data_IF_132652323292
#
_entry.id   IF_132652323292
#
_cell.length_a   1.000
_cell.length_b   1.000
_cell.length_c   1.000
_cell.angle_alpha   90.00
_cell.angle_beta   90.00
_cell.angle_gamma   90.00
#
_symmetry.space_group_name_H-M   'P 1'
#
loop_
_entity.id
_entity.type
_entity.pdbx_description
1 polymer ?
#
# COMPACT_ATOMS: atom_id res chain seq x y z
N UNK A 1 14.68 15.93 33.76
CA UNK A 1 14.70 14.92 32.37
C UNK A 1 15.03 15.89 31.06
N UNK A 2 16.12 15.44 30.23
CA UNK A 2 16.53 16.44 29.07
C UNK A 2 15.06 15.51 27.91
N UNK A 3 14.72 17.20 27.50
CA UNK A 3 13.49 17.12 26.73
C UNK A 3 13.67 16.85 25.44
N UNK A 4 13.46 15.37 24.62
CA UNK A 4 13.43 15.40 23.43
C UNK A 4 13.21 16.21 22.33
N UNK A 5 14.21 17.11 21.64
CA UNK A 5 13.40 17.09 20.23
C UNK A 5 12.82 16.23 19.04
N UNK A 6 11.70 16.07 19.20
CA UNK A 6 10.82 15.30 18.11
C UNK A 6 11.02 16.31 16.79
N UNK A 7 11.16 15.28 15.86
CA UNK A 7 10.92 15.65 13.94
C UNK A 7 9.52 16.68 13.64
N UNK A 8 9.38 18.05 13.37
CA UNK A 8 8.29 18.23 12.71
C UNK A 8 7.44 17.82 12.33
N UNK A 9 7.62 16.70 12.02
CA UNK A 9 6.89 15.21 10.98
C UNK A 9 6.14 15.01 12.01
N UNK A 10 6.16 14.54 13.21
CA UNK A 10 5.64 13.26 14.27
C UNK A 10 4.30 14.21 14.85
N UNK A 11 4.58 15.33 14.58
CA UNK A 11 3.11 16.43 14.80
C UNK A 11 1.94 15.77 13.95
N UNK A 12 1.95 15.76 12.77
CA UNK A 12 1.42 15.11 11.59
C UNK A 12 0.56 13.54 11.61
N UNK A 13 1.74 12.91 12.30
CA UNK A 13 1.45 11.27 12.43
C UNK A 13 0.58 10.63 13.63
N UNK A 14 -0.99 11.31 13.68
CA UNK A 14 -1.98 10.68 14.04
C UNK A 14 -2.20 9.15 14.00
N UNK A 15 -1.56 9.07 15.05
CA UNK A 15 -1.64 7.98 15.04
C UNK A 15 -2.57 7.00 15.94
N UNK A 16 -2.86 7.94 16.72
CA UNK A 16 -3.80 7.78 18.37
C UNK A 16 -5.42 7.02 17.55
N UNK A 17 -6.13 7.94 16.88
CA UNK A 17 -7.60 7.10 16.13
C UNK A 17 -7.54 5.87 15.81
N UNK A 18 -6.48 5.51 14.74
CA UNK A 18 -6.39 4.48 14.79
C UNK A 18 -6.28 2.65 15.85
N UNK A 19 -5.09 3.57 16.42
CA UNK A 19 -4.42 2.49 17.95
C UNK A 19 -5.78 2.57 18.60
N UNK A 20 -7.16 3.08 19.27
CA UNK A 20 -7.84 3.25 19.51
C UNK A 20 -8.85 2.43 18.86
N UNK A 21 -9.23 2.42 18.04
CA UNK A 21 -9.97 1.56 17.15
C UNK A 21 -9.46 0.37 17.46
N UNK A 22 -8.45 0.02 17.23
CA UNK A 22 -7.73 -1.15 17.00
C UNK A 22 -8.07 -2.01 18.63
N UNK A 23 -7.49 -1.75 19.66
CA UNK A 23 -8.19 -1.65 21.39
C UNK A 23 -9.47 -2.16 20.89
N UNK A 24 -10.38 -0.75 20.45
CA UNK A 24 -11.80 -1.39 20.63
C UNK A 24 -12.22 -2.68 20.15
N UNK A 25 -11.83 -2.84 19.29
CA UNK A 25 -12.40 -4.08 18.28
C UNK A 25 -11.82 -5.17 18.54
N UNK A 26 -11.03 -5.26 19.65
CA UNK A 26 -10.26 -6.66 20.71
C UNK A 26 -11.09 -6.95 21.77
N UNK A 27 -12.28 -6.11 22.17
CA UNK A 27 -12.98 -6.35 23.98
C UNK A 27 -14.05 -7.57 22.82
N UNK A 28 -14.27 -8.23 24.64
CA UNK A 28 -15.41 -8.94 24.21
C UNK A 28 -16.48 -8.40 24.27
N UNK A 29 -17.49 -9.29 23.28
CA UNK A 29 -19.05 -8.85 22.80
C UNK A 29 -18.94 -7.95 21.49
N UNK A 30 -17.77 -7.42 21.27
CA UNK A 30 -17.62 -6.48 20.20
C UNK A 30 -17.77 -7.18 19.08
N UNK A 31 -18.59 -6.99 18.09
CA UNK A 31 -18.38 -6.94 16.33
C UNK A 31 -17.48 -6.42 15.74
N UNK A 32 -16.58 -6.26 15.07
CA UNK A 32 -15.88 -5.31 14.69
C UNK A 32 -15.85 -5.06 12.99
N UNK A 33 -16.11 -4.10 12.77
CA UNK A 33 -16.01 -3.81 10.99
C UNK A 33 -14.91 -3.14 10.94
N UNK A 34 -13.95 -2.35 11.58
CA UNK A 34 -12.95 -1.77 12.00
C UNK A 34 -11.37 -1.87 11.04
N UNK A 35 -11.53 -3.58 11.09
CA UNK A 35 -9.67 -3.76 10.57
C UNK A 35 -10.46 -5.28 9.55
N UNK A 36 -9.86 -4.97 8.83
CA UNK A 36 -9.25 -6.22 7.57
C UNK A 36 -8.59 -7.27 8.17
N UNK A 37 -8.91 -8.45 9.16
CA UNK A 37 -7.81 -9.61 9.77
C UNK A 37 -8.15 -10.34 8.76
N UNK A 38 -7.24 -11.55 8.40
CA UNK A 38 -7.57 -12.34 7.94
C UNK A 38 -7.98 -13.74 8.94
N UNK A 39 -9.15 -14.45 8.71
CA UNK A 39 -9.59 -15.42 9.67
C UNK A 39 -8.28 -16.39 10.29
N UNK A 40 -8.41 -16.47 11.10
CA UNK A 40 -7.58 -17.45 12.08
C UNK A 40 -7.62 -18.82 11.70
N UNK A 41 -8.60 -19.43 11.38
CA UNK A 41 -9.18 -20.53 11.01
C UNK A 41 -8.79 -21.43 9.36
N UNK A 42 -8.31 -20.12 8.85
CA UNK A 42 -7.56 -20.10 7.18
C UNK A 42 -6.24 -20.15 7.45
N UNK A 43 -5.47 -19.80 8.20
CA UNK A 43 -4.40 -19.98 8.22
C UNK A 43 -4.03 -21.45 7.77
N UNK A 44 -2.82 -21.80 6.64
CA UNK A 44 -1.99 -22.85 6.50
C UNK A 44 -0.96 -23.31 7.60
N UNK A 45 -1.45 -23.69 8.67
CA UNK A 45 -0.22 -24.16 9.34
C UNK A 45 1.05 -25.28 9.31
N UNK A 46 0.08 -26.42 8.64
CA UNK A 46 1.00 -27.63 8.67
C UNK A 46 1.45 -27.34 7.57
N UNK A 47 1.82 -26.44 6.19
CA UNK A 47 2.08 -25.92 5.40
C UNK A 47 3.14 -25.55 5.18
N UNK A 48 2.99 -24.41 6.41
CA UNK A 48 3.91 -23.30 6.50
C UNK A 48 4.59 -24.11 7.59
N UNK A 49 4.79 -25.15 8.55
CA UNK A 49 5.89 -26.21 9.00
C UNK A 49 6.53 -27.16 8.13
N UNK A 50 5.79 -27.58 7.07
CA UNK A 50 6.45 -28.68 5.97
C UNK A 50 7.25 -27.76 5.04
N UNK A 51 6.70 -26.18 5.10
CA UNK A 51 7.76 -25.37 4.25
C UNK A 51 9.06 -24.78 4.98
N UNK A 52 8.78 -24.73 6.33
CA UNK A 52 9.86 -24.79 7.24
C UNK A 52 11.24 -25.49 7.13
N UNK A 53 10.37 -26.68 7.25
CA UNK A 53 11.54 -28.29 7.15
C UNK A 53 11.90 -27.92 6.44
N UNK A 54 11.61 -28.59 5.48
CA UNK A 54 11.96 -28.25 3.86
C UNK A 54 12.92 -27.59 3.79
N UNK A 55 13.03 -25.76 3.78
CA UNK A 55 14.00 -25.39 3.69
C UNK A 55 15.32 -25.43 4.44
N UNK A 56 15.10 -25.18 6.27
CA UNK A 56 16.04 -25.70 7.27
C UNK A 56 16.74 -27.10 6.65
N UNK A 57 16.31 -28.09 6.26
CA UNK A 57 16.74 -29.18 5.56
C UNK A 57 17.71 -28.99 3.85
N UNK A 58 16.81 -28.23 3.39
CA UNK A 58 17.89 -27.94 2.00
C UNK A 58 18.81 -27.16 1.73
N UNK A 59 18.02 -25.77 2.05
CA UNK A 59 18.76 -24.92 2.51
C UNK A 59 19.13 -23.48 3.45
N UNK A 60 19.59 -24.42 4.61
CA UNK A 60 19.65 -23.70 6.37
C UNK A 60 20.65 -22.82 5.90
N UNK A 61 21.67 -22.95 5.27
CA UNK A 61 22.93 -21.62 5.33
C UNK A 61 22.40 -20.22 4.76
N UNK A 62 21.45 -20.50 3.44
CA UNK A 62 21.23 -19.90 2.59
C UNK A 62 19.35 -18.85 3.49
N UNK A 63 19.00 -19.91 3.89
CA UNK A 63 18.15 -19.41 4.77
C UNK A 63 18.00 -18.12 6.27
N UNK A 64 19.14 -18.88 6.42
CA UNK A 64 20.23 -17.70 7.84
C UNK A 64 20.93 -17.14 7.87
N UNK A 65 21.47 -16.57 6.30
CA UNK A 65 22.49 -15.41 5.78
C UNK A 65 21.78 -14.28 5.26
N UNK A 66 22.61 -13.32 5.32
CA UNK A 66 22.25 -12.20 4.82
C UNK A 66 21.94 -12.60 3.55
N UNK A 67 20.63 -11.16 2.52
CA UNK A 67 20.25 -11.28 1.18
C UNK A 67 20.97 -9.81 0.83
N UNK A 68 20.50 -9.89 -0.55
CA UNK A 68 20.95 -8.83 -1.46
C UNK A 68 19.99 -7.78 -0.44
N UNK A 69 19.82 -6.19 -1.20
CA UNK A 69 18.78 -5.31 -0.37
C UNK A 69 17.63 -5.38 -1.02
N UNK A 70 17.35 -5.85 -2.13
CA UNK A 70 16.62 -6.19 -2.68
C UNK A 70 15.49 -7.65 -2.49
N UNK A 71 16.19 -8.26 -1.82
CA UNK A 71 15.42 -9.45 -1.48
C UNK A 71 15.92 -10.66 -2.13
N UNK A 72 15.42 -12.13 -1.29
CA UNK A 72 16.14 -13.31 -1.82
C UNK A 72 15.84 -13.40 -3.24
N UNK A 73 16.72 -13.50 -4.18
CA UNK A 73 16.98 -13.43 -5.58
C UNK A 73 15.81 -14.96 -5.97
N UNK A 74 15.93 -16.05 -5.55
CA UNK A 74 14.98 -17.12 -6.23
C UNK A 74 13.64 -16.67 -5.96
N UNK A 75 13.36 -15.90 -4.67
CA UNK A 75 11.84 -15.31 -4.68
C UNK A 75 11.21 -14.65 -5.98
N UNK A 76 12.49 -13.53 -5.69
CA UNK A 76 11.99 -12.23 -6.56
C UNK A 76 12.05 -12.86 -8.08
N UNK A 77 12.88 -14.03 -8.70
CA UNK A 77 12.41 -14.87 -9.83
C UNK A 77 10.90 -15.24 -9.96
N UNK A 78 10.80 -16.12 -8.67
CA UNK A 78 9.62 -16.89 -8.99
C UNK A 78 7.91 -15.51 -8.94
N UNK A 79 8.47 -14.58 -8.50
CA UNK A 79 7.36 -13.52 -8.70
C UNK A 79 7.71 -12.93 -9.82
N UNK A 80 8.23 -12.62 -10.28
CA UNK A 80 8.48 -11.92 -12.14
C UNK A 80 7.59 -12.78 -12.80
N UNK A 81 7.97 -14.40 -12.46
CA UNK A 81 7.45 -15.58 -13.24
C UNK A 81 5.88 -15.97 -13.05
N UNK A 82 5.65 -15.45 -11.83
CA UNK A 82 4.02 -15.55 -11.80
C UNK A 82 3.19 -14.49 -12.17
N UNK A 83 3.36 -12.94 -12.37
CA UNK A 83 2.59 -12.01 -12.53
C UNK A 83 2.03 -12.28 -14.41
N UNK A 84 1.33 -11.87 -14.68
CA UNK A 84 0.44 -11.84 -15.93
C UNK A 84 0.90 -11.03 -16.93
N UNK A 85 2.25 -10.30 -16.60
CA UNK A 85 2.90 -9.69 -17.67
C UNK A 85 4.08 -10.05 -17.75
N UNK A 86 5.38 -9.64 -18.63
CA UNK A 86 6.97 -9.77 -18.49
C UNK A 86 7.48 -8.87 -17.03
N UNK A 87 7.84 -9.48 -16.70
CA UNK A 87 8.83 -8.56 -15.69
C UNK A 87 10.07 -8.92 -14.94
N UNK A 88 11.11 -8.46 -14.95
CA UNK A 88 12.58 -9.06 -14.82
C UNK A 88 13.03 -8.97 -13.16
N UNK A 89 13.55 -9.85 -13.00
CA UNK A 89 13.49 -10.21 -11.26
C UNK A 89 14.17 -8.79 -11.28
N UNK A 90 14.98 -8.39 -11.62
CA UNK A 90 15.50 -6.46 -11.54
C UNK A 90 14.32 -6.15 -11.01
N UNK A 91 13.64 -5.79 -11.33
CA UNK A 91 12.37 -5.05 -10.78
C UNK A 91 11.25 -5.20 -9.72
N UNK A 92 11.95 -6.55 -9.09
CA UNK A 92 11.00 -6.77 -7.82
C UNK A 92 11.65 -6.33 -6.59
N UNK A 93 11.18 -6.19 -5.89
CA UNK A 93 11.88 -5.65 -4.64
C UNK A 93 10.80 -6.14 -3.36
N UNK A 94 11.79 -7.10 -2.41
CA UNK A 94 10.58 -7.69 -1.28
C UNK A 94 10.79 -6.61 -0.14
N UNK A 95 9.59 -6.91 0.27
CA UNK A 95 9.31 -5.85 1.51
C UNK A 95 8.56 -6.24 3.01
N UNK A 96 8.58 -5.95 3.79
CA UNK A 96 7.80 -6.60 4.90
C UNK A 96 7.02 -5.91 4.37
N UNK A 97 6.00 -6.42 4.01
CA UNK A 97 4.17 -5.97 3.84
C UNK A 97 4.50 -4.71 3.17
N UNK A 98 3.09 -4.35 3.33
CA UNK A 98 2.86 -3.50 2.27
C UNK A 98 3.22 -1.48 2.67
N UNK A 99 2.87 -1.55 4.00
CA UNK A 99 3.80 -0.83 4.66
C UNK A 99 4.90 -0.04 4.78
N UNK A 100 5.70 -1.02 4.58
CA UNK A 100 6.68 -0.88 3.82
C UNK A 100 7.60 -0.20 2.80
N UNK A 101 6.69 -0.97 1.40
CA UNK A 101 6.39 -0.13 0.68
C UNK A 101 6.51 0.70 0.05
N UNK A 102 4.76 1.15 0.42
CA UNK A 102 3.80 2.85 0.90
C UNK A 102 5.33 3.38 1.23
N UNK A 103 5.84 3.27 2.49
CA UNK A 103 7.13 4.37 2.71
C UNK A 103 8.09 4.26 1.97
N UNK A 104 8.95 3.53 1.48
CA UNK A 104 9.49 3.36 0.18
C UNK A 104 9.53 4.38 -0.72
N UNK A 105 7.96 4.16 -1.08
CA UNK A 105 7.37 5.62 -2.19
C UNK A 105 7.06 6.51 -1.80
N UNK A 106 6.91 6.63 -0.78
CA UNK A 106 7.03 8.15 0.06
C UNK A 106 8.01 8.67 -0.12
N UNK A 107 9.49 7.86 0.49
CA UNK A 107 10.58 8.56 0.63
C UNK A 107 10.96 8.92 -1.03
N UNK A 108 10.69 8.20 -1.90
CA UNK A 108 11.48 8.31 -3.22
C UNK A 108 10.68 9.14 -4.15
N UNK A 109 9.30 9.90 -3.85
CA UNK A 109 8.42 10.69 -4.57
C UNK A 109 7.98 11.74 -3.89
N UNK A 110 8.08 11.68 -2.29
CA UNK A 110 7.37 13.36 -1.98
C UNK A 110 8.50 13.52 -1.00
N UNK A 111 8.33 15.18 -1.78
CA UNK A 111 9.16 16.55 -0.76
C UNK A 111 8.03 16.81 -0.20
N UNK A 112 8.38 17.23 1.66
CA UNK A 112 7.70 18.38 2.42
C UNK A 112 6.90 19.19 1.01
N UNK A 113 5.69 19.25 0.82
CA UNK A 113 4.74 20.34 0.31
C UNK A 113 4.32 19.67 -1.37
N UNK A 114 5.39 18.37 -1.29
CA UNK A 114 4.73 17.54 -2.64
C UNK A 114 3.11 17.25 -2.39
N UNK A 115 2.36 17.18 -3.99
CA UNK A 115 1.04 17.13 -3.76
C UNK A 115 1.22 15.49 -4.22
N UNK A 116 0.39 14.77 -3.56
CA UNK A 116 -0.38 13.53 -3.88
C UNK A 116 -1.74 13.54 -4.26
N UNK A 117 -2.33 12.71 -5.39
CA UNK A 117 -3.81 12.30 -5.29
C UNK A 117 -3.86 11.14 -4.82
N UNK A 118 -5.07 11.39 -4.24
CA UNK A 118 -5.80 9.86 -3.36
C UNK A 118 -7.03 9.34 -3.51
N UNK A 119 -7.74 8.22 -4.02
CA UNK A 119 -9.01 8.05 -4.14
C UNK A 119 -9.81 8.08 -2.76
N UNK A 120 -10.64 8.49 -2.55
CA UNK A 120 -11.90 8.60 -1.11
C UNK A 120 -13.08 7.71 -1.65
N UNK A 121 -13.18 7.14 -0.56
CA UNK A 121 -12.24 6.82 1.03
C UNK A 121 -10.70 6.08 0.49
N UNK A 122 -10.38 6.44 1.00
CA UNK A 122 -8.98 5.81 1.29
C UNK A 122 -8.04 4.88 2.40
N UNK A 123 -7.09 3.77 2.05
CA UNK A 123 -6.34 3.19 2.91
C UNK A 123 -5.96 3.99 3.98
N UNK A 124 -6.14 4.18 4.97
CA UNK A 124 -5.71 5.00 6.70
C UNK A 124 -4.33 4.72 6.51
N UNK A 125 -3.76 3.09 6.16
CA UNK A 125 -2.10 2.63 6.18
C UNK A 125 -1.36 3.55 5.32
N UNK A 126 -1.91 3.91 4.05
CA UNK A 126 -1.21 4.76 2.94
C UNK A 126 -1.14 5.98 3.67
N UNK A 127 -2.41 6.48 4.08
CA UNK A 127 -2.32 8.15 4.37
C UNK A 127 -1.44 8.61 5.28
N UNK A 128 -1.33 7.24 6.63
CA UNK A 128 -0.11 7.37 7.76
C UNK A 128 1.13 7.12 7.34
N UNK A 129 1.08 6.35 5.84
CA UNK A 129 2.67 6.21 5.70
C UNK A 129 3.30 7.42 4.69
N UNK A 130 2.51 7.89 3.74
CA UNK A 130 2.81 9.16 3.59
C UNK A 130 2.61 10.68 4.16
N UNK A 131 2.29 10.37 5.35
CA UNK A 131 2.12 11.57 6.03
C UNK A 131 3.49 12.05 6.82
N UNK A 132 4.05 11.20 6.97
CA UNK A 132 5.77 10.93 7.43
C UNK A 132 6.50 11.73 6.67
N UNK A 133 6.12 12.49 5.50
CA UNK A 133 6.72 12.84 3.95
C UNK A 133 6.14 14.58 3.84
N UNK A 134 5.05 14.99 4.91
CA UNK A 134 4.41 15.86 4.50
C UNK A 134 3.80 16.06 3.35
N UNK A 135 2.86 15.28 2.59
CA UNK A 135 2.43 16.13 1.88
C UNK A 135 1.18 16.86 1.50
N UNK A 136 0.78 17.34 0.45
CA UNK A 136 -0.87 17.98 0.41
C UNK A 136 -1.52 17.18 -0.17
N UNK A 137 -1.97 16.52 0.46
CA UNK A 137 -3.32 15.39 -0.10
C UNK A 137 -4.19 16.14 -0.47
N UNK A 138 -4.71 15.70 -2.06
CA UNK A 138 -5.86 15.82 -2.75
C UNK A 138 -7.02 14.38 -2.82
N UNK A 139 -8.12 14.80 -2.72
CA UNK A 139 -9.08 13.72 -2.90
C UNK A 139 -9.70 13.92 -4.51
N UNK A 140 -9.74 12.40 -4.85
CA UNK A 140 -10.17 12.44 -6.09
C UNK A 140 -11.39 11.44 -5.41
N UNK A 141 -12.93 11.75 -5.31
CA UNK A 141 -13.85 11.32 -4.81
C UNK A 141 -14.63 10.29 -5.88
N UNK A 142 -15.26 9.16 -5.34
CA UNK A 142 -16.07 8.26 -6.47
C UNK A 142 -17.01 8.96 -6.61
N UNK A 143 -18.09 8.49 -7.83
CA UNK A 143 -19.05 8.99 -8.02
C UNK A 143 -20.11 8.57 -7.07
N UNK A 144 -21.50 8.85 -6.55
CA UNK A 144 -22.21 8.50 -5.41
C UNK A 144 -23.48 7.11 -6.32
N UNK A 145 -23.62 7.48 -7.69
CA UNK A 145 -24.34 6.16 -7.94
C UNK A 145 -23.35 5.13 -9.24
N UNK A 146 -22.56 5.42 -9.84
CA UNK A 146 -21.68 4.46 -10.08
C UNK A 146 -20.81 3.62 -9.00
N UNK A 147 -20.07 4.27 -8.36
CA UNK A 147 -18.95 4.30 -7.00
C UNK A 147 -17.80 4.10 -8.02
N UNK A 148 -17.53 4.82 -9.41
CA UNK A 148 -16.28 4.82 -10.10
C UNK A 148 -15.82 6.18 -9.82
N UNK A 149 -14.48 5.86 -9.84
CA UNK A 149 -14.11 7.56 -10.31
C UNK A 149 -14.39 8.63 -11.05
N UNK A 150 -14.23 9.55 -10.77
CA UNK A 150 -14.60 10.83 -12.37
C UNK A 150 -13.29 10.99 -12.62
N UNK A 151 -12.69 10.36 -14.09
CA UNK A 151 -11.23 10.66 -14.50
C UNK A 151 -11.23 12.16 -14.82
N UNK A 152 -12.33 12.83 -15.30
CA UNK A 152 -12.41 14.31 -15.92
C UNK A 152 -11.83 15.17 -14.38
N UNK A 153 -12.11 14.62 -12.87
CA UNK A 153 -12.01 14.94 -12.05
C UNK A 153 -10.63 14.86 -11.51
N UNK A 154 -10.10 13.62 -11.95
CA UNK A 154 -8.67 13.73 -11.95
C UNK A 154 -7.63 14.43 -12.78
N UNK A 155 -8.15 14.24 -14.00
CA UNK A 155 -7.56 15.13 -15.27
C UNK A 155 -7.52 16.83 -14.76
N UNK A 156 -8.80 17.19 -14.38
CA UNK A 156 -8.70 18.85 -14.17
C UNK A 156 -7.97 18.82 -13.02
N UNK A 157 -6.97 17.92 -11.64
CA UNK A 157 -7.18 18.09 -10.73
C UNK A 157 -5.68 17.79 -11.13
N UNK A 158 -5.02 16.94 -12.14
CA UNK A 158 -3.59 16.76 -12.23
C UNK A 158 -2.81 17.93 -13.21
N UNK A 159 -3.73 18.49 -14.21
CA UNK A 159 -3.97 20.01 -14.76
C UNK A 159 -3.43 21.27 -13.55
N UNK A 160 -3.95 21.29 -12.43
CA UNK A 160 -4.08 22.54 -11.45
C UNK A 160 -2.84 22.33 -10.67
N UNK A 161 -2.60 21.05 -9.92
CA UNK A 161 -1.76 20.53 -8.80
C UNK A 161 -0.96 19.82 -9.16
N UNK A 162 -0.51 19.13 -10.61
CA UNK A 162 0.45 18.51 -10.50
C UNK A 162 1.39 17.16 -9.39
N UNK A 163 0.20 16.28 -9.27
CA UNK A 163 0.80 15.55 -8.25
C UNK A 163 2.05 15.03 -8.79
N UNK A 164 2.83 14.08 -7.90
CA UNK A 164 3.66 13.13 -8.14
C UNK A 164 3.15 11.83 -8.52
N UNK A 165 2.01 11.59 -7.80
CA UNK A 165 1.32 10.04 -8.21
C UNK A 165 0.06 10.53 -7.73
N UNK A 166 -1.18 9.19 -8.20
CA UNK A 166 -1.83 8.68 -7.69
C UNK A 166 -2.27 7.38 -7.24
N UNK A 167 -2.95 6.96 -5.96
CA UNK A 167 -2.79 6.34 -4.91
C UNK A 167 -3.99 5.69 -4.94
N UNK A 168 -4.62 4.60 -5.37
CA UNK A 168 -5.50 3.95 -5.39
C UNK A 168 -5.55 2.55 -5.27
N UNK A 169 -6.70 1.96 -4.63
CA UNK A 169 -6.77 -0.03 -4.85
C UNK A 169 -7.90 0.15 -5.75
N UNK A 170 -7.33 -0.71 -6.87
CA UNK A 170 -8.12 -1.46 -7.95
C UNK A 170 -8.96 -2.89 -7.82
N UNK A 171 -8.50 -3.29 -6.57
CA UNK A 171 -9.11 -4.42 -6.25
C UNK A 171 -9.42 -4.97 -4.78
N UNK A 172 -10.56 -4.49 -4.70
CA UNK A 172 -11.15 -5.21 -3.01
C UNK A 172 -10.83 -4.03 -2.60
N UNK A 173 -11.03 -2.82 -2.36
CA UNK A 173 -10.45 -1.41 -2.25
C UNK A 173 -11.03 -1.07 -0.39
N UNK A 174 -9.94 -0.85 0.04
CA UNK A 174 -10.26 -0.41 1.80
C UNK A 174 -10.41 0.65 1.97
N UNK A 175 -11.74 0.72 2.53
CA UNK A 175 -12.35 0.09 3.44
C UNK A 175 -13.66 -0.11 1.97
N UNK A 176 -14.17 0.18 1.11
CA UNK A 176 -15.36 0.10 0.33
C UNK A 176 -15.62 -1.31 0.37
N UNK A 177 -14.67 -2.73 -0.10
CA UNK A 177 -14.61 -3.44 -0.89
C UNK A 177 -15.12 -3.53 -2.24
N UNK A 178 -14.40 -2.24 -3.19
CA UNK A 178 -14.92 -1.93 -4.65
C UNK A 178 -13.97 -3.18 -5.15
N UNK A 179 -14.39 -3.54 -6.45
CA UNK A 179 -13.17 -3.53 -7.61
C UNK A 179 -13.54 -2.88 -8.65
N UNK A 180 -12.61 -2.05 -9.87
CA UNK A 180 -12.73 -1.24 -10.22
C UNK A 180 -13.06 -2.39 -11.48
N UNK A 181 -14.12 -2.31 -12.63
CA UNK A 181 -14.16 -3.31 -13.87
C UNK A 181 -12.94 -3.21 -14.64
N UNK A 182 -12.84 -4.31 -15.18
CA UNK A 182 -11.64 -4.23 -16.37
C UNK A 182 -11.26 -3.24 -16.89
N UNK A 183 -12.59 -3.00 -17.85
CA UNK A 183 -12.57 -1.73 -18.88
C UNK A 183 -12.21 -0.14 -18.00
N UNK A 184 -12.89 -0.20 -16.77
CA UNK A 184 -12.67 1.14 -16.08
C UNK A 184 -10.92 1.38 -15.62
N UNK A 185 -10.58 0.23 -15.33
CA UNK A 185 -8.88 0.17 -15.25
C UNK A 185 -7.82 0.27 -16.48
N UNK A 186 -8.37 0.19 -17.46
CA UNK A 186 -7.98 0.09 -18.80
C UNK A 186 -7.79 1.63 -19.26
N UNK A 187 -8.99 2.59 -18.86
CA UNK A 187 -9.24 3.96 -18.94
C UNK A 187 -8.68 4.96 -17.80
N UNK A 188 -8.83 4.37 -17.10
CA UNK A 188 -8.02 5.46 -15.86
C UNK A 188 -6.14 4.95 -16.17
N UNK A 189 -5.41 3.61 -16.61
CA UNK A 189 -4.31 3.88 -16.92
C UNK A 189 -4.07 4.59 -18.14
N UNK A 190 -4.73 4.80 -19.24
CA UNK A 190 -4.74 5.57 -20.27
C UNK A 190 -4.62 7.17 -20.01
N UNK A 191 -5.07 7.03 -19.09
CA UNK A 191 -5.48 8.69 -18.42
C UNK A 191 -4.49 9.01 -17.76
N UNK A 192 -4.27 8.30 -16.80
CA UNK A 192 -2.80 8.51 -16.10
C UNK A 192 -1.40 8.56 -16.81
N UNK A 193 -1.49 7.56 -17.87
CA UNK A 193 -0.24 7.55 -19.14
C UNK A 193 -0.13 9.34 -19.71
N UNK A 194 -1.31 9.16 -20.36
CA UNK A 194 -1.69 10.66 -21.34
C UNK A 194 -1.21 12.39 -20.23
N UNK A 195 -1.39 12.18 -18.91
CA UNK A 195 -0.89 13.05 -17.63
C UNK A 195 0.10 12.40 -17.18
N UNK A 196 0.91 12.08 -17.51
CA UNK A 196 2.51 11.61 -17.09
C UNK A 196 2.27 11.75 -15.49
N UNK A 197 1.26 10.96 -14.66
CA UNK A 197 0.92 10.26 -13.41
C UNK A 197 1.25 9.18 -13.02
N UNK A 198 1.99 8.90 -12.41
CA UNK A 198 2.07 7.69 -12.08
C UNK A 198 1.28 7.02 -11.09
N UNK A 199 0.86 5.56 -10.67
CA UNK A 199 -0.17 5.02 -10.10
C UNK A 199 0.62 4.16 -9.61
N UNK A 200 0.25 4.38 -7.59
CA UNK A 200 0.63 3.54 -7.00
C UNK A 200 -0.70 2.23 -6.53
#
# INVERSE_FOLDING_TARGET
>A
MKDWQFATRTQAMDSLAVHEMLKMSGLPGIISFAGGLPSPESFPVEAFNAAYEKVMREHPRNALQYSSSEGYEPLRQWVAQSLPWEVSPEHVLLTTGSQQALDLIGKVLIDEGSRIAVQTPSYVGALQAFSAYQPVVYSIPNDPESGLLQLSDLEENQLRYAARFFYLLSNFQNPSGQSLPAEFREQLAKTCDALGLPVV
#
